data_IF_448372876469
#
_entry.id   IF_448372876469
#
_cell.length_a   1.000
_cell.length_b   1.000
_cell.length_c   1.000
_cell.angle_alpha   90.00
_cell.angle_beta   90.00
_cell.angle_gamma   90.00
#
_symmetry.space_group_name_H-M   'P 1'
#
loop_
_entity.id
_entity.type
_entity.pdbx_description
1 polymer ?
#
# COMPACT_ATOMS: atom_id res chain seq x y z
N UNK A 1 -27.26 -25.76 -27.52
CA UNK A 1 -26.90 -24.38 -27.79
C UNK A 1 -27.22 -23.50 -26.53
N UNK A 2 -26.12 -23.10 -25.81
CA UNK A 2 -26.64 -23.04 -24.81
C UNK A 2 -26.95 -21.61 -24.22
N UNK A 3 -28.21 -21.48 -23.92
CA UNK A 3 -28.99 -20.38 -23.90
C UNK A 3 -28.87 -19.58 -22.85
N UNK A 4 -28.05 -19.94 -21.79
CA UNK A 4 -27.17 -19.15 -20.34
C UNK A 4 -25.94 -18.80 -20.68
N UNK A 5 -25.47 -18.48 -21.70
CA UNK A 5 -23.97 -17.26 -21.90
C UNK A 5 -24.68 -15.96 -22.70
N UNK A 6 -26.25 -15.60 -22.79
CA UNK A 6 -26.39 -14.64 -23.54
C UNK A 6 -26.96 -13.27 -22.07
N UNK A 7 -26.97 -13.91 -20.94
CA UNK A 7 -27.26 -12.63 -20.10
C UNK A 7 -26.39 -11.93 -19.07
N UNK A 8 -25.68 -12.39 -19.24
CA UNK A 8 -24.35 -11.88 -17.85
C UNK A 8 -23.73 -10.37 -18.70
N UNK A 9 -23.47 -10.30 -19.94
CA UNK A 9 -23.10 -8.90 -20.58
C UNK A 9 -24.37 -8.23 -21.20
N UNK A 10 -25.29 -8.57 -20.98
CA UNK A 10 -26.54 -7.19 -20.57
C UNK A 10 -26.36 -6.27 -19.46
N UNK A 11 -26.56 -4.96 -19.29
CA UNK A 11 -26.59 -4.03 -18.59
C UNK A 11 -27.67 -4.71 -17.57
N UNK A 12 -26.83 -4.38 -16.22
CA UNK A 12 -28.00 -4.49 -14.74
C UNK A 12 -29.00 -3.51 -14.73
N UNK A 13 -30.49 -4.36 -14.33
CA UNK A 13 -31.61 -3.39 -13.88
C UNK A 13 -31.26 -2.88 -12.30
N UNK A 14 -30.38 -3.51 -11.69
CA UNK A 14 -29.53 -2.68 -10.55
C UNK A 14 -29.47 -1.90 -10.37
N UNK A 15 -28.36 -1.40 -11.27
CA UNK A 15 -27.13 -0.66 -11.60
C UNK A 15 -26.64 -0.27 -13.14
N UNK A 16 -27.59 0.56 -13.69
CA UNK A 16 -27.51 0.81 -15.10
C UNK A 16 -25.99 0.98 -15.65
N UNK A 17 -25.22 1.57 -14.89
CA UNK A 17 -23.84 1.63 -15.35
C UNK A 17 -22.94 0.66 -15.54
N UNK A 18 -23.61 -0.93 -15.20
CA UNK A 18 -22.82 -1.65 -15.03
C UNK A 18 -23.74 -3.19 -15.18
N UNK A 19 -22.51 -3.93 -16.41
CA UNK A 19 -23.40 -5.51 -16.93
C UNK A 19 -23.55 -5.91 -15.73
N UNK A 20 -24.37 -7.14 -15.85
CA UNK A 20 -24.58 -8.00 -14.75
C UNK A 20 -22.93 -8.90 -14.00
N UNK A 21 -22.71 -8.91 -15.10
CA UNK A 21 -21.22 -9.57 -14.78
C UNK A 21 -20.78 -8.91 -14.25
N UNK A 22 -20.35 -7.54 -14.55
CA UNK A 22 -19.32 -6.48 -13.45
C UNK A 22 -20.07 -6.19 -12.50
N UNK A 23 -21.30 -6.43 -12.36
CA UNK A 23 -22.42 -5.69 -10.72
C UNK A 23 -21.98 -7.63 -10.21
N UNK A 24 -22.01 -8.69 -10.85
CA UNK A 24 -21.75 -9.96 -9.69
C UNK A 24 -19.92 -10.12 -9.85
N UNK A 25 -19.29 -9.15 -9.94
CA UNK A 25 -18.15 -9.47 -9.83
C UNK A 25 -17.43 -8.49 -8.34
N UNK A 26 -18.51 -7.35 -8.25
CA UNK A 26 -18.57 -6.57 -7.40
C UNK A 26 -19.22 -6.75 -5.70
N UNK A 27 -21.22 -7.45 -6.01
CA UNK A 27 -21.16 -8.31 -4.79
C UNK A 27 -21.01 -9.87 -4.34
N UNK A 28 -20.86 -10.42 -5.25
CA UNK A 28 -20.47 -12.36 -5.17
C UNK A 28 -18.97 -11.66 -4.96
N UNK A 29 -18.37 -11.48 -5.87
CA UNK A 29 -16.75 -11.68 -5.74
C UNK A 29 -16.47 -10.61 -4.92
N UNK A 30 -16.85 -9.69 -4.00
CA UNK A 30 -16.53 -8.89 -2.87
C UNK A 30 -17.14 -8.31 -1.79
N UNK A 31 -17.95 -8.85 -2.22
CA UNK A 31 -19.28 -8.75 -1.27
C UNK A 31 -19.90 -7.20 -0.76
N UNK A 32 -19.65 -6.38 -2.06
CA UNK A 32 -19.81 -4.99 -1.87
C UNK A 32 -21.57 -4.71 -2.28
N UNK A 33 -21.95 -3.87 -1.19
CA UNK A 33 -23.58 -3.58 -1.21
C UNK A 33 -23.34 -2.09 -2.53
N UNK A 34 -25.01 -2.39 -2.93
CA UNK A 34 -25.87 -2.13 -4.08
C UNK A 34 -25.19 -0.25 -3.85
N UNK A 35 -25.39 0.10 -2.84
CA UNK A 35 -24.96 1.71 -2.04
C UNK A 35 -24.22 1.98 -2.44
N UNK A 36 -23.37 1.34 -1.98
CA UNK A 36 -21.84 2.22 -2.16
C UNK A 36 -21.06 1.53 -3.23
N UNK A 37 -21.90 0.01 -4.02
CA UNK A 37 -21.56 0.30 -5.68
C UNK A 37 -21.73 1.72 -6.41
N UNK A 38 -22.79 2.30 -6.23
CA UNK A 38 -23.11 3.64 -6.64
C UNK A 38 -22.43 4.57 -6.35
N UNK A 39 -22.09 5.03 -4.88
CA UNK A 39 -21.55 6.17 -4.20
C UNK A 39 -20.17 6.26 -4.77
N UNK A 40 -19.47 4.66 -5.00
CA UNK A 40 -18.18 5.25 -5.69
C UNK A 40 -18.49 4.85 -7.26
N UNK A 41 -19.21 5.21 -7.79
CA UNK A 41 -19.28 5.38 -9.16
C UNK A 41 -18.59 4.30 -10.46
N UNK A 42 -18.62 3.05 -9.58
CA UNK A 42 -18.27 1.70 -10.82
C UNK A 42 -18.74 1.64 -11.95
N UNK A 43 -18.15 1.26 -13.23
CA UNK A 43 -18.92 1.00 -14.09
C UNK A 43 -18.45 0.44 -15.06
N UNK A 44 -19.14 0.03 -16.04
CA UNK A 44 -18.88 -0.65 -17.64
C UNK A 44 -18.52 0.25 -18.65
N UNK A 45 -17.33 0.28 -19.28
CA UNK A 45 -17.03 0.74 -20.63
C UNK A 45 -16.78 -0.40 -21.45
N UNK A 46 -17.52 -0.15 -22.48
CA UNK A 46 -17.61 -0.83 -23.86
C UNK A 46 -17.43 -0.12 -24.58
N UNK A 47 -16.60 0.94 -24.92
CA UNK A 47 -15.87 1.50 -26.00
C UNK A 47 -14.65 2.49 -25.98
N UNK A 48 -13.89 2.37 -26.75
CA UNK A 48 -12.10 2.74 -26.46
C UNK A 48 -12.17 4.45 -26.34
N UNK A 49 -13.25 5.26 -27.09
CA UNK A 49 -13.56 6.20 -26.97
C UNK A 49 -13.45 6.80 -25.10
N UNK A 50 -14.72 5.91 -24.41
CA UNK A 50 -14.48 6.38 -22.76
C UNK A 50 -13.00 6.09 -22.35
N UNK A 51 -12.88 5.12 -22.75
CA UNK A 51 -11.13 4.72 -21.93
C UNK A 51 -10.22 5.99 -22.45
N UNK A 52 -10.44 6.61 -23.65
CA UNK A 52 -9.48 8.24 -24.16
C UNK A 52 -9.55 9.18 -23.52
N UNK A 53 -10.91 9.37 -23.83
CA UNK A 53 -11.66 9.81 -22.05
C UNK A 53 -10.79 10.25 -21.26
N UNK A 54 -11.08 9.36 -20.68
CA UNK A 54 -10.95 8.96 -19.15
C UNK A 54 -8.78 8.75 -19.51
N UNK A 55 -8.30 9.34 -19.92
CA UNK A 55 -6.78 9.61 -20.84
C UNK A 55 -5.66 8.16 -20.53
N UNK A 56 -6.22 7.32 -20.78
CA UNK A 56 -6.07 5.64 -21.61
C UNK A 56 -4.92 5.75 -22.43
N UNK A 57 -3.51 5.40 -22.38
CA UNK A 57 -2.87 5.49 -23.98
C UNK A 57 -3.86 4.25 -24.98
N UNK A 58 -3.25 4.32 -26.36
CA UNK A 58 -4.48 3.32 -27.10
C UNK A 58 -4.19 2.03 -26.69
N UNK A 59 -2.78 1.71 -26.01
CA UNK A 59 -2.74 0.58 -26.01
C UNK A 59 -3.41 0.05 -24.60
N UNK A 60 -3.98 0.69 -24.19
CA UNK A 60 -4.94 0.31 -22.68
C UNK A 60 -6.55 0.41 -23.07
N UNK A 61 -6.41 0.73 -24.06
CA UNK A 61 -8.15 1.21 -24.67
C UNK A 61 -8.76 -0.52 -25.40
N UNK A 62 -8.81 -1.25 -24.14
CA UNK A 62 -8.82 -2.47 -24.04
C UNK A 62 -10.74 -2.45 -23.67
N UNK A 63 -11.75 -2.46 -23.88
CA UNK A 63 -13.44 -2.33 -24.32
C UNK A 63 -13.48 -3.86 -24.39
N UNK A 64 -14.45 -4.98 -23.66
CA UNK A 64 -15.29 -4.14 -22.41
C UNK A 64 -14.21 -4.05 -21.08
N UNK A 65 -14.74 -3.64 -20.61
CA UNK A 65 -14.06 -3.78 -19.08
C UNK A 65 -14.97 -2.74 -17.69
N UNK A 66 -13.94 -3.07 -16.61
CA UNK A 66 -14.76 -2.09 -15.62
C UNK A 66 -13.73 -1.08 -14.77
N UNK A 67 -14.79 0.40 -15.14
CA UNK A 67 -13.38 1.63 -14.55
C UNK A 67 -13.95 1.81 -13.64
N UNK A 68 -13.34 2.10 -12.76
CA UNK A 68 -12.99 2.96 -11.14
C UNK A 68 -12.98 3.89 -10.86
N UNK A 69 -13.74 4.84 -10.36
CA UNK A 69 -13.11 6.67 -10.07
C UNK A 69 -12.16 6.05 -8.98
N UNK A 70 -10.70 6.85 -9.28
CA UNK A 70 -9.97 7.30 -8.17
C UNK A 70 -9.79 8.42 -7.39
N UNK A 71 -10.15 8.30 -5.70
CA UNK A 71 -10.71 9.55 -5.18
C UNK A 71 -9.31 10.31 -4.57
N UNK A 72 -9.21 10.68 -4.45
CA UNK A 72 -7.79 11.44 -3.37
C UNK A 72 -8.09 11.11 -1.63
N UNK A 73 -7.25 11.66 -1.14
CA UNK A 73 -7.45 12.65 0.03
C UNK A 73 -8.32 13.82 -0.10
N UNK A 74 -7.85 14.23 -0.75
CA UNK A 74 -8.85 15.82 -0.82
C UNK A 74 -10.43 15.52 -1.72
N UNK A 75 -10.71 14.43 -2.18
CA UNK A 75 -11.86 13.62 -2.77
C UNK A 75 -11.85 13.97 -4.54
N UNK A 76 -11.04 15.00 -4.68
CA UNK A 76 -10.90 15.45 -6.06
C UNK A 76 -10.44 14.09 -7.23
N UNK A 77 -11.56 13.67 -7.79
CA UNK A 77 -11.85 12.66 -8.99
C UNK A 77 -11.44 13.26 -10.52
N UNK A 78 -10.03 12.71 -10.90
CA UNK A 78 -9.67 13.05 -12.27
C UNK A 78 -8.75 11.76 -12.77
N UNK A 79 -8.56 10.64 -11.95
CA UNK A 79 -7.88 9.68 -12.36
C UNK A 79 -8.94 8.33 -12.35
N UNK A 80 -8.55 6.96 -12.78
CA UNK A 80 -9.38 5.96 -13.10
C UNK A 80 -8.40 4.87 -13.31
N UNK A 81 -9.00 3.83 -12.32
CA UNK A 81 -8.07 2.56 -12.40
C UNK A 81 -9.21 2.16 -13.52
N UNK A 82 -8.50 0.94 -14.56
CA UNK A 82 -9.80 0.17 -15.43
C UNK A 82 -8.75 -1.69 -15.14
N UNK A 83 -10.20 -2.04 -15.48
CA UNK A 83 -9.96 -3.82 -15.05
C UNK A 83 -10.82 -4.12 -16.42
N UNK A 84 -9.95 -4.21 -17.52
CA UNK A 84 -10.39 -5.03 -18.79
C UNK A 84 -10.96 -6.21 -18.84
N UNK A 85 -12.14 -7.11 -19.19
CA UNK A 85 -12.39 -8.52 -19.01
C UNK A 85 -11.23 -9.55 -19.95
N UNK A 86 -10.39 -8.90 -21.09
CA UNK A 86 -9.35 -9.36 -21.52
C UNK A 86 -7.99 -8.69 -20.98
N UNK A 87 -7.62 -8.60 -19.80
CA UNK A 87 -6.14 -8.34 -19.74
C UNK A 87 -4.90 -8.07 -20.81
N UNK A 88 -3.94 -7.26 -20.58
CA UNK A 88 -3.15 -7.39 -21.72
C UNK A 88 -1.74 -8.07 -21.05
N UNK A 89 -1.41 -8.81 -21.95
CA UNK A 89 0.19 -9.45 -20.61
C UNK A 89 1.43 -8.64 -20.80
N UNK A 90 1.96 -8.33 -19.92
CA UNK A 90 3.55 -7.21 -19.70
C UNK A 90 4.04 -7.99 -18.86
N UNK A 91 5.68 -8.51 -19.89
CA UNK A 91 6.25 -9.16 -19.41
C UNK A 91 6.46 -10.57 -18.82
N UNK A 92 5.55 -11.10 -19.41
CA UNK A 92 4.53 -12.36 -19.13
C UNK A 92 3.71 -12.60 -18.00
N UNK A 93 3.79 -11.25 -17.21
CA UNK A 93 2.19 -10.76 -15.90
C UNK A 93 0.82 -10.13 -16.64
N UNK A 94 -0.16 -10.62 -16.36
CA UNK A 94 -1.29 -10.60 -16.71
C UNK A 94 -1.30 -9.01 -16.15
N UNK A 95 -1.94 -7.98 -16.67
CA UNK A 95 -2.18 -6.74 -15.89
C UNK A 95 -4.17 -6.20 -15.70
N UNK A 96 -3.83 -6.86 -14.24
CA UNK A 96 -5.79 -7.06 -14.12
C UNK A 96 -6.32 -5.67 -13.66
N UNK A 97 -5.01 -5.08 -13.19
CA UNK A 97 -5.75 -3.51 -13.34
C UNK A 97 -4.24 -2.44 -13.60
N UNK A 98 -4.91 -1.25 -14.69
CA UNK A 98 -4.14 -0.03 -15.33
C UNK A 98 -4.72 1.26 -14.51
N UNK A 99 -3.71 1.88 -14.50
CA UNK A 99 -3.32 3.07 -14.66
C UNK A 99 -3.41 3.89 -15.78
N UNK A 100 -3.67 4.94 -16.45
CA UNK A 100 -3.19 5.54 -17.76
C UNK A 100 -1.75 5.88 -17.77
N UNK A 101 -1.56 5.58 -18.45
CA UNK A 101 0.32 5.69 -18.69
C UNK A 101 0.80 6.90 -18.81
N UNK A 102 1.87 7.11 -17.80
CA UNK A 102 2.70 8.60 -17.54
C UNK A 102 2.07 9.34 -16.48
N UNK A 103 0.75 8.89 -16.08
CA UNK A 103 0.54 9.32 -14.51
C UNK A 103 0.90 9.16 -13.33
N UNK A 104 1.48 9.48 -12.54
CA UNK A 104 1.67 9.25 -11.06
C UNK A 104 0.82 8.71 -10.34
N UNK A 105 0.99 7.92 -9.28
CA UNK A 105 0.17 6.64 -8.49
C UNK A 105 -0.32 7.65 -7.88
N UNK A 106 -2.23 7.88 -7.27
CA UNK A 106 -2.14 8.34 -5.91
C UNK A 106 -3.27 7.09 -5.08
N UNK A 107 -3.23 7.77 -3.48
CA UNK A 107 -3.80 6.71 -2.74
C UNK A 107 -5.40 7.29 -3.42
N UNK A 108 -6.52 5.99 -2.88
CA UNK A 108 -7.74 5.82 -3.41
C UNK A 108 -8.21 6.09 -1.88
N UNK A 109 -8.94 6.88 -1.61
CA UNK A 109 -9.81 6.84 -0.43
C UNK A 109 -11.64 6.39 -0.94
N UNK A 110 -12.27 5.58 -0.08
CA UNK A 110 -13.64 5.22 -0.74
C UNK A 110 -14.32 6.67 -0.42
N UNK A 111 -15.46 7.03 -1.04
CA UNK A 111 -15.82 8.41 -0.95
C UNK A 111 -16.58 8.71 0.81
N UNK A 112 -16.96 7.73 0.91
CA UNK A 112 -17.61 7.85 2.66
C UNK A 112 -16.27 7.69 3.92
N UNK A 113 -15.02 7.78 2.83
CA UNK A 113 -14.04 7.94 4.36
C UNK A 113 -13.30 9.24 4.42
N UNK A 114 -13.74 10.05 3.50
CA UNK A 114 -13.08 11.31 3.43
C UNK A 114 -13.03 12.11 4.09
N UNK A 115 -14.22 12.04 4.92
CA UNK A 115 -14.46 12.95 6.42
C UNK A 115 -13.70 11.87 7.62
N UNK A 116 -13.76 10.76 7.61
CA UNK A 116 -12.55 10.23 8.53
C UNK A 116 -11.47 10.07 8.61
N UNK A 117 -10.76 9.78 7.20
CA UNK A 117 -9.21 10.29 7.34
C UNK A 117 -8.90 11.49 7.29
N UNK A 118 -9.21 12.80 7.76
CA UNK A 118 -9.12 13.91 8.55
C UNK A 118 -8.81 13.88 9.32
N UNK A 119 -9.98 12.66 10.36
CA UNK A 119 -9.48 12.66 11.90
C UNK A 119 -8.64 11.62 12.41
N UNK A 120 -7.57 12.30 13.06
CA UNK A 120 -6.47 11.27 13.59
C UNK A 120 -6.55 10.88 14.32
N UNK A 121 -7.85 10.54 15.55
CA UNK A 121 -8.60 9.71 16.28
C UNK A 121 -9.30 8.61 16.26
N UNK A 122 -9.48 8.75 14.57
CA UNK A 122 -9.95 7.20 14.15
C UNK A 122 -8.65 6.23 13.87
N UNK A 123 -8.48 4.82 13.51
CA UNK A 123 -7.68 4.19 13.07
C UNK A 123 -7.82 4.05 11.42
N UNK A 124 -6.93 3.87 10.68
CA UNK A 124 -6.53 4.36 9.49
C UNK A 124 -6.10 2.80 9.16
N UNK A 125 -6.82 1.77 8.33
CA UNK A 125 -6.65 0.89 7.36
C UNK A 125 -6.29 0.99 6.00
N UNK A 126 -5.28 0.60 5.70
CA UNK A 126 -4.21 0.68 4.80
C UNK A 126 -4.34 -0.72 3.94
N UNK A 127 -5.05 -1.12 2.40
CA UNK A 127 -4.97 -2.06 1.61
C UNK A 127 -4.46 -2.00 0.27
N UNK A 128 -4.48 -3.44 -0.27
CA UNK A 128 -4.41 -3.57 -2.08
C UNK A 128 -5.55 -3.85 -2.67
N UNK A 129 -5.44 -2.30 -3.48
CA UNK A 129 -6.88 -2.42 -4.68
C UNK A 129 -8.41 -1.79 -3.97
N UNK A 130 -9.19 -1.44 -4.79
CA UNK A 130 -10.14 -0.20 -4.76
C UNK A 130 -11.43 -1.27 -3.64
N UNK A 131 -11.35 -2.09 -4.34
CA UNK A 131 -12.67 -3.29 -3.99
C UNK A 131 -12.55 -3.71 -2.68
N UNK A 132 -10.92 -3.89 -2.37
CA UNK A 132 -10.74 -4.15 -0.49
C UNK A 132 -11.13 -2.84 0.65
N UNK A 133 -10.52 -1.94 0.46
CA UNK A 133 -10.45 -0.56 0.76
C UNK A 133 -12.21 -0.09 0.63
N UNK A 134 -13.34 -0.46 -0.28
CA UNK A 134 -14.19 -0.23 -0.33
C UNK A 134 -15.46 -1.17 0.58
N UNK A 135 -14.63 -2.48 0.55
CA UNK A 135 -15.36 -3.55 1.66
C UNK A 135 -15.42 -2.82 3.15
N UNK A 136 -13.98 -2.62 3.29
CA UNK A 136 -13.78 -2.07 4.88
C UNK A 136 -14.54 -0.74 5.32
N UNK A 137 -14.35 0.10 4.25
CA UNK A 137 -15.52 1.32 4.74
C UNK A 137 -17.07 0.91 4.60
N UNK A 138 -17.53 -0.12 4.02
CA UNK A 138 -18.88 -0.69 4.01
C UNK A 138 -19.26 -0.85 5.42
N UNK A 139 -17.74 -1.68 6.20
CA UNK A 139 -18.14 -2.05 7.41
C UNK A 139 -17.52 -1.26 8.86
N UNK A 140 -17.62 0.48 7.94
CA UNK A 140 -17.26 1.92 8.88
C UNK A 140 -15.87 2.07 8.95
N UNK A 141 -14.81 0.86 8.60
CA UNK A 141 -13.44 1.44 8.87
C UNK A 141 -12.81 2.35 8.10
N UNK A 142 -12.33 3.41 8.56
CA UNK A 142 -11.82 4.35 7.48
C UNK A 142 -10.53 4.02 7.01
N UNK A 143 -10.89 3.87 5.53
CA UNK A 143 -9.63 3.22 4.98
C UNK A 143 -9.11 3.72 3.64
N UNK A 144 -7.51 3.08 3.16
CA UNK A 144 -7.73 3.71 1.95
C UNK A 144 -6.90 2.45 1.42
N UNK A 145 -6.61 2.68 -0.40
CA UNK A 145 -6.53 1.49 -1.38
C UNK A 145 -4.87 2.01 -2.02
N UNK A 146 -4.03 1.35 -1.90
CA UNK A 146 -2.55 1.24 -2.48
C UNK A 146 -2.91 1.00 -3.97
N UNK A 147 -2.66 1.47 -5.11
CA UNK A 147 -3.56 1.12 -6.46
C UNK A 147 -2.29 -0.31 -7.21
N UNK A 148 -1.67 -1.10 -6.01
CA UNK A 148 -0.34 -1.75 -6.21
C UNK A 148 0.22 -1.74 -4.78
N UNK A 149 0.56 -2.43 -4.38
CA UNK A 149 1.80 -2.97 -3.54
C UNK A 149 2.85 -1.87 -3.15
N UNK A 150 3.34 -1.39 -4.17
CA UNK A 150 4.33 -0.66 -4.49
C UNK A 150 4.42 0.78 -4.50
N UNK A 151 2.67 1.13 -4.93
CA UNK A 151 2.45 2.55 -5.64
C UNK A 151 2.26 3.51 -4.40
N UNK A 152 2.88 3.10 -3.18
CA UNK A 152 2.98 4.01 -2.33
C UNK A 152 4.29 5.03 -2.67
N UNK A 153 5.34 5.09 -3.69
CA UNK A 153 6.53 4.95 -4.19
C UNK A 153 6.59 5.65 -5.65
N UNK A 154 6.92 7.09 -5.21
CA UNK A 154 7.31 7.67 -6.66
C UNK A 154 8.39 7.98 -7.11
N UNK A 155 8.56 8.69 -8.18
CA UNK A 155 9.89 8.91 -8.30
C UNK A 155 10.14 10.94 -8.99
N UNK A 156 11.35 11.36 -8.16
CA UNK A 156 11.10 12.53 -8.49
C UNK A 156 11.52 13.13 -9.76
N UNK A 157 11.31 14.19 -10.36
CA UNK A 157 12.23 14.71 -11.75
C UNK A 157 13.93 14.14 -12.42
N UNK A 158 14.93 13.33 -11.39
CA UNK A 158 16.01 12.73 -11.48
C UNK A 158 15.86 11.68 -10.36
N UNK A 159 15.01 10.46 -11.13
CA UNK A 159 14.65 9.12 -10.48
C UNK A 159 15.44 8.78 -9.10
N UNK A 160 15.21 10.23 -8.44
CA UNK A 160 14.86 9.73 -6.63
C UNK A 160 13.91 9.20 -6.32
N UNK A 161 13.47 8.01 -5.71
CA UNK A 161 12.66 7.53 -4.98
C UNK A 161 11.82 8.38 -3.85
N UNK A 162 10.88 9.04 -4.29
CA UNK A 162 9.99 9.48 -3.59
C UNK A 162 8.72 8.73 -3.03
N UNK A 163 7.85 9.60 -1.95
CA UNK A 163 6.47 8.82 -1.08
C UNK A 163 5.48 9.62 -1.97
N UNK A 164 4.40 9.11 -2.03
CA UNK A 164 2.50 9.42 -2.99
C UNK A 164 3.02 10.70 -1.73
N UNK A 165 2.48 11.80 -2.04
CA UNK A 165 2.12 12.96 -1.31
C UNK A 165 1.16 13.45 -0.96
N UNK A 166 0.36 12.34 -1.14
CA UNK A 166 -1.24 11.94 -0.59
C UNK A 166 -1.33 11.57 1.26
N UNK A 167 -0.03 11.45 1.30
CA UNK A 167 0.44 11.21 2.61
C UNK A 167 0.55 12.77 3.31
N UNK A 168 1.26 13.22 2.89
CA UNK A 168 1.31 14.70 3.20
C UNK A 168 0.04 15.50 3.55
N UNK A 169 -1.36 14.82 2.97
CA UNK A 169 -2.49 15.23 3.13
C UNK A 169 -3.03 14.74 4.52
N UNK A 170 -2.79 13.43 4.68
CA UNK A 170 -3.35 12.23 6.20
C UNK A 170 -2.32 12.83 7.28
N UNK A 171 -2.96 13.25 8.75
CA UNK A 171 -2.80 13.11 10.04
C UNK A 171 -1.98 11.77 10.16
N UNK A 172 -0.95 11.41 9.98
CA UNK A 172 -0.33 10.01 10.56
C UNK A 172 0.06 9.70 11.70
N UNK A 173 0.09 10.55 12.83
CA UNK A 173 0.11 10.79 14.16
C UNK A 173 -1.14 9.87 14.51
N UNK A 174 -1.43 8.78 14.25
CA UNK A 174 -2.54 8.15 14.74
C UNK A 174 -2.27 6.36 14.39
N UNK A 175 -3.45 5.31 14.60
CA UNK A 175 -2.58 3.74 14.40
C UNK A 175 -2.84 3.98 13.05
N UNK A 176 -2.55 2.75 12.75
CA UNK A 176 -2.28 2.36 11.05
C UNK A 176 -2.54 1.34 10.99
N UNK A 177 -3.21 0.35 10.51
CA UNK A 177 -3.18 -1.12 10.42
C UNK A 177 -2.91 -1.30 8.68
N UNK A 178 -2.08 -2.10 8.72
CA UNK A 178 -1.94 -2.60 6.92
C UNK A 178 -2.09 -3.75 6.47
N UNK A 179 -3.39 -4.16 6.00
CA UNK A 179 -3.84 -5.55 5.35
C UNK A 179 -3.81 -5.60 4.41
N UNK A 180 -2.34 -6.13 3.86
CA UNK A 180 -1.94 -6.71 2.46
C UNK A 180 -2.90 -7.77 2.33
N UNK A 181 -3.43 -8.75 0.97
CA UNK A 181 -3.37 -9.75 0.78
C UNK A 181 -1.95 -10.67 1.40
N UNK A 182 -2.66 -12.40 1.57
CA UNK A 182 -2.53 -13.24 2.23
C UNK A 182 -0.98 -14.00 1.48
N UNK A 183 -0.52 -13.24 0.62
CA UNK A 183 0.38 -14.07 -0.17
C UNK A 183 1.79 -12.70 0.00
N UNK A 184 1.39 -11.67 1.13
CA UNK A 184 2.68 -11.14 2.22
C UNK A 184 3.51 -12.06 2.40
N UNK A 185 2.94 -13.66 3.08
CA UNK A 185 4.08 -13.99 4.04
C UNK A 185 4.37 -15.14 3.48
N UNK A 186 4.05 -15.04 1.63
CA UNK A 186 4.64 -16.04 0.49
C UNK A 186 5.56 -15.61 -0.15
N UNK A 187 5.59 -14.50 -0.77
CA UNK A 187 6.21 -13.54 -1.58
C UNK A 187 6.81 -12.58 -1.04
N UNK A 188 8.38 -12.83 -1.06
CA UNK A 188 9.32 -11.43 -0.46
C UNK A 188 8.97 -10.14 -1.22
N UNK A 189 8.98 -10.45 -2.07
CA UNK A 189 8.57 -8.79 -2.67
C UNK A 189 7.42 -7.82 -2.49
N UNK A 190 6.47 -8.57 -1.54
CA UNK A 190 5.37 -8.27 -1.28
C UNK A 190 5.36 -7.66 0.39
N UNK A 191 5.92 -8.90 0.99
CA UNK A 191 7.01 -8.24 2.25
C UNK A 191 7.75 -7.11 2.71
N UNK A 192 8.59 -7.17 1.51
CA UNK A 192 9.14 -6.31 1.39
C UNK A 192 8.65 -4.63 1.22
N UNK A 193 7.65 -4.80 0.55
CA UNK A 193 6.67 -3.35 0.43
C UNK A 193 6.24 -3.24 2.09
N UNK A 194 5.25 -4.45 2.57
CA UNK A 194 5.02 -3.45 3.49
C UNK A 194 5.59 -3.21 5.01
N UNK A 195 7.32 -4.00 4.51
CA UNK A 195 8.08 -3.53 5.46
C UNK A 195 8.47 -2.27 5.25
N UNK A 196 8.77 -1.84 3.96
CA UNK A 196 9.30 -0.15 3.77
C UNK A 196 7.94 0.78 3.92
N UNK A 197 6.50 0.10 3.53
CA UNK A 197 5.58 1.21 4.23
C UNK A 197 5.94 1.34 5.61
N UNK A 198 5.70 0.47 6.43
CA UNK A 198 6.26 0.50 8.05
C UNK A 198 6.65 1.26 8.15
N UNK A 199 8.17 1.03 7.77
CA UNK A 199 8.95 2.18 8.21
C UNK A 199 8.49 3.52 8.14
N UNK A 200 8.07 3.55 6.92
CA UNK A 200 7.90 5.16 6.74
C UNK A 200 6.31 5.69 7.31
N UNK A 201 5.34 4.86 7.39
CA UNK A 201 4.52 5.57 8.37
C UNK A 201 5.16 5.46 9.82
N UNK A 202 5.65 4.87 10.64
CA UNK A 202 6.56 4.85 11.89
C UNK A 202 7.36 5.90 11.90
N UNK A 203 8.32 6.52 11.08
CA UNK A 203 8.92 7.60 10.41
C UNK A 203 8.22 9.45 10.94
N UNK A 204 7.16 8.67 10.23
CA UNK A 204 5.92 10.37 10.69
C UNK A 204 5.14 10.09 11.58
N UNK A 205 5.60 9.39 12.62
CA UNK A 205 4.85 8.96 14.00
C UNK A 205 3.44 8.21 14.07
N UNK A 206 3.41 7.20 13.07
CA UNK A 206 2.50 6.65 13.20
C UNK A 206 2.18 5.31 13.82
N UNK A 207 1.52 4.58 14.57
CA UNK A 207 1.78 3.84 15.52
C UNK A 207 1.09 2.63 13.90
N UNK A 208 1.87 1.74 13.50
CA UNK A 208 1.73 0.79 12.65
C UNK A 208 1.75 -0.60 13.02
N UNK A 209 0.38 -1.49 12.92
CA UNK A 209 -0.04 -2.74 13.65
C UNK A 209 -0.08 -3.52 11.66
N UNK A 210 0.58 -4.86 11.47
CA UNK A 210 0.12 -5.52 9.94
C UNK A 210 -1.04 -6.58 10.96
N UNK A 211 -1.40 -6.58 9.38
CA UNK A 211 -2.63 -7.40 9.71
C UNK A 211 -2.61 -9.07 8.73
N UNK A 212 -2.03 -9.97 9.44
CA UNK A 212 -1.93 -11.29 8.09
C UNK A 212 -3.03 -12.16 7.80
N UNK A 213 -3.99 -12.00 7.23
CA UNK A 213 -5.06 -12.50 6.26
C UNK A 213 -4.30 -14.18 6.55
N UNK A 214 -5.53 -15.29 6.64
CA UNK A 214 -4.70 -16.65 6.56
C UNK A 214 -5.21 -16.67 5.05
N UNK A 215 -4.48 -17.62 4.47
CA UNK A 215 -4.62 -18.15 3.25
C UNK A 215 -5.70 -19.26 3.19
N UNK A 216 -5.88 -19.16 1.62
CA UNK A 216 -6.90 -20.29 1.62
C UNK A 216 -7.03 -21.95 2.04
N UNK A 217 -8.39 -22.65 2.04
CA UNK A 217 -7.56 -23.85 2.33
C UNK A 217 -6.71 -24.61 1.57
N UNK A 218 -6.71 -24.31 0.19
CA UNK A 218 -5.53 -24.73 -0.94
C UNK A 218 -4.13 -24.11 -0.89
N UNK A 219 -4.31 -23.48 -0.28
CA UNK A 219 -2.83 -21.80 -0.77
C UNK A 219 -3.68 -20.69 -1.31
N UNK A 220 -4.35 -20.69 -1.47
CA UNK A 220 -5.46 -19.35 -2.38
C UNK A 220 -4.68 -18.67 -1.88
N UNK A 221 -4.43 -16.94 -2.67
CA UNK A 221 -4.56 -15.32 -2.14
C UNK A 221 -5.90 -15.09 -1.61
N UNK A 222 -5.68 -14.44 -0.54
CA UNK A 222 -6.76 -13.81 -0.04
C UNK A 222 -6.90 -12.85 0.42
N UNK A 223 -7.57 -11.46 -0.19
CA UNK A 223 -7.81 -10.37 0.09
C UNK A 223 -8.68 -10.06 1.14
N UNK A 224 -9.13 -8.73 1.91
CA UNK A 224 -9.87 -8.84 3.02
C UNK A 224 -10.77 -8.72 2.53
N UNK A 225 -11.45 -8.57 1.16
CA UNK A 225 -12.77 -8.54 0.64
C UNK A 225 -12.68 -10.01 0.29
N UNK A 226 -12.00 -10.87 0.23
CA UNK A 226 -12.41 -12.44 0.30
C UNK A 226 -12.53 -13.01 1.55
N UNK A 227 -11.57 -12.36 2.52
CA UNK A 227 -11.95 -12.45 4.23
C UNK A 227 -13.53 -12.34 4.46
N UNK A 228 -13.80 -10.91 4.65
CA UNK A 228 -14.98 -10.36 4.90
C UNK A 228 -16.50 -11.37 4.20
N UNK A 229 -15.87 -11.99 3.16
CA UNK A 229 -17.39 -12.65 2.49
C UNK A 229 -17.70 -13.77 3.51
N UNK A 230 -17.17 -14.00 4.36
CA UNK A 230 -17.38 -15.68 5.59
C UNK A 230 -16.88 -15.24 6.65
N UNK A 231 -15.94 -14.11 7.26
CA UNK A 231 -15.85 -13.69 8.79
C UNK A 231 -16.33 -12.01 9.11
N UNK A 232 -16.30 -12.15 10.16
CA UNK A 232 -16.65 -10.92 10.55
C UNK A 232 -15.74 -9.17 10.64
N UNK A 233 -16.25 -8.36 11.19
CA UNK A 233 -14.55 -7.39 11.25
C UNK A 233 -14.09 -7.75 12.47
N UNK A 234 -15.31 -8.08 13.86
CA UNK A 234 -14.09 -8.44 15.23
C UNK A 234 -13.02 -9.43 14.71
N UNK A 235 -13.63 -10.55 13.66
CA UNK A 235 -12.32 -11.43 13.28
C UNK A 235 -11.44 -10.94 12.52
N UNK A 236 -11.40 -9.98 11.89
CA UNK A 236 -10.32 -9.30 11.08
C UNK A 236 -9.64 -8.26 11.60
N UNK A 237 -10.44 -7.86 13.00
CA UNK A 237 -9.82 -6.63 14.07
C UNK A 237 -8.73 -7.67 14.52
N UNK A 238 -9.02 -9.01 15.10
CA UNK A 238 -8.32 -10.15 15.83
C UNK A 238 -6.86 -10.46 15.14
N UNK A 239 -7.07 -10.44 13.65
CA UNK A 239 -5.63 -10.56 13.56
C UNK A 239 -4.57 -9.32 13.55
N UNK A 240 -5.07 -8.30 13.99
CA UNK A 240 -3.95 -7.13 14.46
C UNK A 240 -2.90 -6.95 14.77
N UNK A 241 -1.77 -7.52 14.29
CA UNK A 241 -0.25 -8.12 15.16
C UNK A 241 0.20 -6.30 15.85
N UNK A 242 0.02 -6.26 16.62
CA UNK A 242 0.71 -4.86 17.43
C UNK A 242 2.52 -4.94 16.71
N UNK A 243 3.20 -3.62 16.48
CA UNK A 243 4.08 -3.62 16.28
C UNK A 243 5.10 -4.41 17.49
N UNK A 244 5.80 -5.18 17.38
CA UNK A 244 7.05 -5.44 18.06
C UNK A 244 7.84 -4.52 18.93
N UNK A 245 7.48 -4.46 20.54
CA UNK A 245 8.82 -3.42 20.81
C UNK A 245 9.69 -2.97 20.46
N UNK A 246 9.53 -1.63 19.78
CA UNK A 246 10.76 -0.87 19.10
C UNK A 246 11.66 -1.25 19.89
N UNK A 247 12.75 -1.95 19.51
CA UNK A 247 14.11 -2.56 19.80
C UNK A 247 15.02 -1.31 20.19
N UNK A 248 14.52 -0.43 21.58
CA UNK A 248 15.56 0.42 21.26
C UNK A 248 17.40 0.80 21.47
N UNK A 249 17.52 0.42 20.26
CA UNK A 249 19.04 0.46 20.05
C UNK A 249 19.88 0.70 21.56
N UNK A 250 20.47 0.13 21.65
CA UNK A 250 21.20 -0.14 23.11
C UNK A 250 22.03 0.64 23.00
N UNK A 251 21.79 1.77 24.09
CA UNK A 251 22.83 2.81 23.94
C UNK A 251 24.09 2.51 23.96
N UNK A 252 24.99 2.84 22.88
CA UNK A 252 26.35 2.69 22.66
C UNK A 252 26.90 2.52 23.84
N UNK A 253 27.19 1.08 24.09
CA UNK A 253 28.38 0.81 25.53
C UNK A 253 29.70 1.50 24.95
N UNK A 254 30.34 2.34 25.46
CA UNK A 254 31.19 3.75 25.51
C UNK A 254 32.36 3.38 26.15
N UNK A 255 33.79 2.17 26.24
CA UNK A 255 34.45 1.91 26.69
C UNK A 255 35.42 2.99 26.75
N UNK A 256 35.72 3.24 27.66
CA UNK A 256 37.05 4.04 27.48
C UNK A 256 37.80 3.36 28.06
N UNK A 257 38.71 3.70 26.57
CA UNK A 257 40.33 2.60 27.16
C UNK A 257 41.26 3.32 27.74
N UNK A 258 41.87 2.63 28.60
CA UNK A 258 43.23 3.04 29.28
C UNK A 258 44.19 3.47 28.70
N UNK A 259 44.20 2.64 27.83
CA UNK A 259 45.52 2.87 26.85
C UNK A 259 45.03 3.22 25.15
N UNK A 260 45.62 4.79 24.73
CA UNK A 260 45.56 4.54 23.33
C UNK A 260 45.75 3.10 22.68
N UNK A 261 45.39 3.13 21.38
CA UNK A 261 45.31 1.89 20.04
C UNK A 261 47.30 1.78 19.73
N UNK A 262 47.38 1.46 19.69
CA UNK A 262 49.03 1.50 18.48
C UNK A 262 48.83 2.56 17.59
N UNK A 263 49.35 3.76 17.44
CA UNK A 263 48.89 4.88 16.50
C UNK A 263 50.83 5.36 16.33
N UNK A 264 50.86 6.13 14.79
CA UNK A 264 52.12 6.15 14.58
C UNK A 264 52.20 7.57 15.67
N UNK A 265 53.52 7.26 16.03
CA UNK A 265 53.91 8.03 17.20
C UNK A 265 54.84 8.94 17.03
N UNK A 266 55.10 9.88 15.66
CA UNK A 266 56.05 10.40 15.15
C UNK A 266 55.19 11.89 15.44
N UNK A 267 55.82 12.83 16.13
CA UNK A 267 55.27 14.22 16.50
C UNK A 267 55.36 15.36 15.27
N UNK A 268 54.70 15.98 14.66
CA UNK A 268 54.35 16.58 13.81
C UNK A 268 55.57 17.63 13.03
N UNK A 269 55.92 17.84 14.65
CA UNK A 269 57.32 19.44 14.41
C UNK A 269 57.60 19.91 15.71
N UNK A 270 58.65 20.58 15.59
CA UNK A 270 59.05 21.54 16.64
C UNK A 270 58.21 23.19 16.28
N UNK A 271 57.77 23.87 17.39
CA UNK A 271 57.40 24.86 16.70
C UNK A 271 57.86 25.82 18.32
N UNK A 272 58.87 26.71 17.72
CA UNK A 272 59.18 27.97 18.96
C UNK A 272 60.46 27.30 19.85
N UNK A 273 60.86 25.97 19.12
CA UNK A 273 61.73 25.28 20.43
C UNK A 273 60.94 24.41 21.37
N UNK A 274 59.22 24.09 21.33
CA UNK A 274 58.58 23.38 22.06
C UNK A 274 58.00 22.48 21.14
N UNK A 275 58.52 20.84 21.91
CA UNK A 275 57.67 20.01 20.63
C UNK A 275 56.28 19.97 21.25
N UNK A 276 55.58 19.49 19.91
CA UNK A 276 54.26 18.91 19.98
C UNK A 276 53.70 18.11 19.43
N UNK A 277 52.57 17.48 20.28
CA UNK A 277 52.21 16.09 19.71
C UNK A 277 50.80 16.25 19.53
N UNK A 278 50.35 16.06 18.56
CA UNK A 278 48.75 16.05 18.21
C UNK A 278 47.89 14.59 18.69
N UNK A 279 46.69 14.48 19.79
CA UNK A 279 46.40 13.07 20.20
C UNK A 279 44.99 13.61 19.79
N UNK A 280 44.70 12.37 19.23
CA UNK A 280 42.99 12.64 18.70
C UNK A 280 42.58 11.43 20.27
N UNK A 281 41.36 12.19 20.70
CA UNK A 281 40.52 11.29 22.31
C UNK A 281 39.67 10.07 21.21
N UNK A 282 40.31 8.60 21.58
CA UNK A 282 39.94 7.58 20.27
C UNK A 282 38.92 6.84 21.24
N UNK A 283 37.49 6.52 20.57
CA UNK A 283 36.70 5.62 21.31
C UNK A 283 36.38 4.54 20.46
N UNK A 284 36.18 3.17 21.04
CA UNK A 284 35.69 2.18 20.59
C UNK A 284 33.66 2.02 20.49
N UNK A 285 33.54 2.55 19.45
CA UNK A 285 31.78 2.79 19.40
C UNK A 285 31.16 1.06 18.87
N UNK A 286 31.05 -0.08 19.43
CA UNK A 286 30.34 -1.11 19.45
C UNK A 286 29.09 -0.82 19.21
N UNK A 287 28.56 -1.26 17.72
CA UNK A 287 27.17 -1.35 17.85
C UNK A 287 26.89 -3.11 17.28
N UNK A 288 26.05 -3.62 18.45
CA UNK A 288 25.53 -4.50 18.31
C UNK A 288 23.98 -4.68 17.84
N UNK A 289 23.86 -5.14 16.39
CA UNK A 289 22.90 -5.23 15.76
C UNK A 289 21.93 -6.57 16.35
N UNK A 290 21.13 -6.84 16.75
CA UNK A 290 20.52 -8.39 16.63
C UNK A 290 20.00 -8.90 15.41
N UNK A 291 21.07 -9.53 15.15
CA UNK A 291 19.99 -10.19 13.65
C UNK A 291 19.41 -11.51 14.07
N UNK A 292 18.18 -11.16 13.55
CA UNK A 292 16.83 -12.23 13.41
C UNK A 292 17.51 -13.40 12.98
N UNK A 293 17.20 -13.91 13.94
CA UNK A 293 17.36 -15.79 13.20
C UNK A 293 16.02 -16.29 12.78
N UNK A 294 16.73 -16.10 10.91
CA UNK A 294 16.05 -16.89 10.00
C UNK A 294 15.77 -18.36 10.68
N UNK A 295 14.68 -18.43 11.01
CA UNK A 295 14.23 -19.77 10.97
C UNK A 295 13.11 -20.20 10.05
#
# INVERSE_FOLDING_TARGET
MNENASNTDAFSTEIPSLTQKHLDILREGSGLSIELIRERGYRTVLGAKQLADAGFARSQQRPPGLLIPVHTVSGINKLFSYRPDFPRINRGKELKYELPRGTTARLDVPPRCIESIKDPSIELWITEGQKKADVLAMHGLCAVALLGVWNFKGKNKFSGVTLLADFDEIALGRVVNIAFDSDVTTQPQVRAALDRLTEHMQRRGATVNSVYLPGGPKGEKVGVDDFLLSHTVDELVALVELPPPVAKAAAPAVELLDDAPATLSKPLGIVDGYAYAATWLWTRTTIRTKRTAMS
#
